data_IF_854818109945
#
_entry.id   IF_854818109945
#
_cell.length_a   1.000
_cell.length_b   1.000
_cell.length_c   1.000
_cell.angle_alpha   90.00
_cell.angle_beta   90.00
_cell.angle_gamma   90.00
#
_symmetry.space_group_name_H-M   'P 1'
#
loop_
_entity.id
_entity.type
_entity.pdbx_description
1 polymer ?
#
# COMPACT_ATOMS: atom_id res chain seq x y z
N UNK A 1 -14.17 -8.16 23.49
CA UNK A 1 -13.47 -6.63 22.72
C UNK A 1 -14.66 -7.24 21.88
N UNK A 2 -14.76 -6.03 20.71
CA UNK A 2 -15.69 -6.49 19.15
C UNK A 2 -14.31 -6.25 18.43
N UNK A 3 -14.95 -7.14 16.81
CA UNK A 3 -14.34 -7.45 15.91
C UNK A 3 -15.35 -7.39 14.44
N UNK A 4 -14.99 -7.11 13.53
CA UNK A 4 -15.45 -7.54 12.23
C UNK A 4 -15.20 -9.04 11.86
N UNK A 5 -16.36 -9.76 11.83
CA UNK A 5 -16.11 -11.52 11.56
C UNK A 5 -16.15 -11.95 10.18
N UNK A 6 -15.37 -12.28 9.34
CA UNK A 6 -15.64 -13.25 8.28
C UNK A 6 -15.92 -14.29 8.52
N UNK A 7 -17.21 -14.66 8.45
CA UNK A 7 -17.81 -16.41 8.22
C UNK A 7 -17.67 -16.94 7.21
N UNK A 8 -18.28 -16.37 6.23
CA UNK A 8 -18.02 -16.41 4.71
C UNK A 8 -17.33 -15.42 3.76
N UNK A 9 -16.41 -15.72 2.97
CA UNK A 9 -15.90 -14.29 2.14
C UNK A 9 -16.65 -14.61 0.99
N UNK A 10 -17.89 -13.93 0.96
CA UNK A 10 -18.53 -13.66 -0.14
C UNK A 10 -18.78 -12.46 -0.79
N UNK A 11 -17.86 -11.65 0.43
CA UNK A 11 -17.68 -10.17 0.15
C UNK A 11 -17.86 -8.92 1.70
N UNK A 12 -17.93 -8.08 1.10
CA UNK A 12 -18.23 -7.17 2.34
C UNK A 12 -19.61 -7.00 3.03
N UNK A 13 -20.45 -7.44 2.40
CA UNK A 13 -21.81 -7.55 2.96
C UNK A 13 -21.98 -8.89 3.87
N UNK A 14 -21.33 -9.53 3.94
CA UNK A 14 -21.25 -11.12 4.69
C UNK A 14 -20.34 -10.59 5.96
N UNK A 15 -19.61 -9.32 6.57
CA UNK A 15 -18.97 -9.44 7.38
C UNK A 15 -20.10 -8.71 8.51
N UNK A 16 -19.90 -9.09 9.69
CA UNK A 16 -20.36 -8.59 10.67
C UNK A 16 -19.55 -8.41 11.87
N UNK A 17 -20.70 -7.58 12.91
CA UNK A 17 -19.50 -6.91 13.35
C UNK A 17 -19.87 -7.05 14.76
N UNK A 18 -19.62 -7.75 15.76
CA UNK A 18 -19.99 -8.72 17.00
C UNK A 18 -18.76 -8.18 17.98
N UNK A 19 -19.55 -8.70 19.55
CA UNK A 19 -18.82 -8.98 20.54
C UNK A 19 -18.06 -9.93 20.73
N UNK A 20 -16.47 -10.60 20.88
CA UNK A 20 -16.21 -11.69 21.17
C UNK A 20 -14.91 -11.45 22.21
N UNK A 21 -14.90 -12.61 22.92
CA UNK A 21 -13.79 -12.64 24.31
C UNK A 21 -12.78 -11.90 23.91
N UNK A 22 -11.77 -11.35 24.55
CA UNK A 22 -10.86 -10.82 24.32
C UNK A 22 -9.99 -11.90 24.66
N UNK A 23 -9.11 -12.43 23.40
CA UNK A 23 -8.15 -13.41 23.31
C UNK A 23 -6.62 -13.24 24.79
N UNK A 24 -6.43 -14.56 24.61
CA UNK A 24 -5.07 -13.89 25.66
C UNK A 24 -3.66 -14.78 24.82
N UNK A 25 -2.57 -13.83 25.11
CA UNK A 25 -1.28 -14.67 23.45
C UNK A 25 -0.57 -15.43 24.10
N UNK A 26 -0.48 -16.46 23.31
CA UNK A 26 0.32 -17.62 23.30
C UNK A 26 1.84 -17.29 23.34
N UNK A 27 2.84 -18.54 23.65
CA UNK A 27 4.18 -18.01 23.10
C UNK A 27 4.47 -17.24 21.87
N UNK A 28 5.54 -16.35 22.22
CA UNK A 28 5.90 -15.66 20.84
C UNK A 28 4.81 -14.73 20.28
N UNK A 29 3.65 -14.39 20.83
CA UNK A 29 2.27 -13.34 20.72
C UNK A 29 2.19 -13.01 21.63
N UNK A 30 1.69 -11.52 21.04
CA UNK A 30 1.36 -10.06 21.84
C UNK A 30 -0.59 -9.83 21.59
N UNK A 31 -0.92 -9.63 22.67
CA UNK A 31 -2.58 -8.73 22.66
C UNK A 31 -2.08 -7.21 22.72
N UNK A 32 -2.66 -6.84 21.64
CA UNK A 32 -2.66 -5.01 20.91
C UNK A 32 -3.91 -4.48 21.25
N UNK A 33 -4.46 -3.66 21.78
CA UNK A 33 -5.11 -2.82 21.74
C UNK A 33 -5.01 -1.52 20.24
N UNK A 34 -6.03 -1.64 19.43
CA UNK A 34 -6.40 -1.26 18.47
C UNK A 34 -6.48 0.33 18.20
N UNK A 35 -5.59 1.24 17.89
CA UNK A 35 -5.91 2.65 17.83
C UNK A 35 -6.55 2.55 16.57
N UNK A 36 -5.66 2.37 15.77
CA UNK A 36 -5.59 2.43 14.04
C UNK A 36 -6.04 1.71 13.48
N UNK A 37 -6.14 1.08 12.29
CA UNK A 37 -5.84 0.41 10.94
C UNK A 37 -6.28 0.65 10.13
N UNK A 38 -5.55 0.61 8.84
CA UNK A 38 -6.09 1.28 7.59
C UNK A 38 -6.69 -0.10 6.09
N UNK A 39 -7.34 0.24 5.48
CA UNK A 39 -7.93 -0.52 4.66
C UNK A 39 -6.89 -0.25 3.33
N UNK A 40 -6.50 -2.11 3.08
CA UNK A 40 -5.54 -1.93 2.01
C UNK A 40 -6.75 -2.83 1.16
N UNK A 41 -6.08 -2.88 -0.24
CA UNK A 41 -6.74 -3.29 -1.73
C UNK A 41 -7.11 -5.01 -1.50
N UNK A 42 -5.99 -5.24 -0.73
CA UNK A 42 -5.94 -6.58 -0.73
C UNK A 42 -6.94 -7.40 0.22
N UNK A 43 -7.08 -6.12 1.49
CA UNK A 43 -8.33 -6.49 2.37
C UNK A 43 -9.46 -7.00 2.01
N UNK A 44 -10.09 -6.03 0.76
CA UNK A 44 -11.08 -6.26 -0.07
C UNK A 44 -11.13 -7.49 -0.85
N UNK A 45 -9.89 -8.25 -1.62
CA UNK A 45 -9.81 -9.37 -2.38
C UNK A 45 -9.92 -10.34 -1.30
N UNK A 46 -9.29 -10.53 0.11
CA UNK A 46 -9.48 -11.56 0.55
C UNK A 46 -11.10 -11.57 1.01
N UNK A 47 -11.73 -10.95 1.51
CA UNK A 47 -13.00 -10.91 2.20
C UNK A 47 -13.92 -11.64 0.88
N UNK A 48 -13.65 -11.26 -0.82
CA UNK A 48 -14.06 -11.82 -1.89
C UNK A 48 -13.48 -13.32 -1.99
N UNK A 49 -12.55 -14.15 -1.12
CA UNK A 49 -12.25 -14.94 -1.60
C UNK A 49 -10.93 -15.14 -2.96
N UNK A 50 -10.97 -13.49 -3.02
CA UNK A 50 -9.83 -13.30 -4.79
C UNK A 50 -8.38 -13.05 -4.68
N UNK A 51 -8.15 -13.35 -3.35
CA UNK A 51 -6.61 -12.97 -2.89
C UNK A 51 -5.67 -14.42 -2.82
N UNK A 52 -4.51 -14.27 -3.34
CA UNK A 52 -3.29 -15.61 -2.68
C UNK A 52 -3.63 -15.88 -1.17
N UNK A 53 -3.71 -15.02 -0.62
CA UNK A 53 -3.88 -15.71 1.03
C UNK A 53 -5.04 -16.16 1.15
N UNK A 54 -5.48 -16.81 1.98
CA UNK A 54 -6.59 -17.49 2.79
C UNK A 54 -6.92 -17.79 3.58
N UNK A 55 -7.31 -16.59 4.59
CA UNK A 55 -6.98 -17.38 5.79
C UNK A 55 -8.27 -18.64 6.54
N UNK A 56 -7.58 -19.38 7.27
CA UNK A 56 -8.77 -20.02 7.65
C UNK A 56 -9.96 -19.56 8.15
N UNK A 57 -11.34 -20.22 8.12
CA UNK A 57 -12.44 -19.29 8.31
C UNK A 57 -12.84 -19.66 9.68
N UNK A 58 -13.54 -18.94 10.75
CA UNK A 58 -13.85 -17.78 10.59
C UNK A 58 -12.36 -16.58 10.84
N UNK A 59 -12.72 -15.35 10.29
CA UNK A 59 -11.68 -15.16 10.76
C UNK A 59 -11.30 -12.71 10.69
N UNK A 60 -10.79 -13.05 11.79
CA UNK A 60 -11.10 -10.77 10.90
C UNK A 60 -10.63 -10.34 10.45
N UNK A 61 -10.50 -9.49 9.36
CA UNK A 61 -10.05 -8.74 8.40
C UNK A 61 -9.03 -7.71 8.97
N UNK A 62 -8.58 -7.08 8.03
CA UNK A 62 -7.89 -5.86 8.35
C UNK A 62 -6.28 -6.39 8.31
N UNK A 63 -5.54 -6.18 7.30
CA UNK A 63 -3.78 -6.12 7.58
C UNK A 63 -3.12 -5.55 8.19
N UNK A 64 -3.34 -4.59 7.86
CA UNK A 64 -2.36 -3.53 8.76
C UNK A 64 -3.49 -2.87 9.70
N UNK A 65 -2.19 -2.34 10.98
CA UNK A 65 -2.78 -1.58 12.13
C UNK A 65 -1.76 -1.24 12.87
N UNK A 66 -1.87 -0.39 14.08
CA UNK A 66 -1.18 0.34 14.71
C UNK A 66 -2.06 0.30 16.45
N UNK A 67 -1.48 0.19 17.43
CA UNK A 67 -2.29 0.51 18.75
C UNK A 67 -1.27 0.39 19.77
N UNK A 68 -1.55 -0.01 21.03
CA UNK A 68 -0.76 -0.51 22.05
C UNK A 68 -0.63 -1.85 22.66
N UNK A 69 0.38 -2.51 23.24
CA UNK A 69 0.82 -3.92 22.96
C UNK A 69 0.32 -3.86 24.79
N UNK A 70 -0.50 -4.75 25.31
CA UNK A 70 -1.63 -5.23 26.61
C UNK A 70 -0.81 -6.02 27.59
N UNK A 71 -0.68 -7.15 26.50
CA UNK A 71 -0.23 -8.51 27.13
C UNK A 71 1.35 -8.83 26.59
N UNK A 72 1.83 -9.33 26.86
CA UNK A 72 3.32 -10.25 25.81
C UNK A 72 2.96 -11.58 26.28
N UNK A 73 2.98 -12.56 25.31
CA UNK A 73 3.23 -14.29 25.35
C UNK A 73 4.64 -14.84 25.81
N UNK A 74 4.89 -16.02 26.30
CA UNK A 74 6.11 -16.38 26.52
C UNK A 74 7.03 -16.50 25.24
N UNK A 75 8.36 -16.21 26.12
CA UNK A 75 9.34 -16.06 25.68
C UNK A 75 9.42 -14.33 24.18
N UNK A 76 8.39 -13.12 24.37
CA UNK A 76 8.56 -12.27 23.75
C UNK A 76 9.46 -11.58 24.72
N UNK A 77 10.48 -11.08 24.08
CA UNK A 77 11.57 -10.08 24.70
C UNK A 77 11.92 -8.86 24.12
N UNK A 78 11.44 -8.78 22.98
CA UNK A 78 11.81 -7.08 22.59
C UNK A 78 10.49 -6.04 22.38
N UNK A 79 9.73 -6.62 23.11
CA UNK A 79 8.25 -6.11 22.87
C UNK A 79 7.62 -6.06 24.85
N UNK A 80 7.16 -4.92 24.94
CA UNK A 80 7.04 -4.81 26.29
C UNK A 80 5.50 -4.39 26.81
N UNK A 81 4.68 -4.31 27.44
CA UNK A 81 3.44 -3.69 27.81
C UNK A 81 3.54 -2.34 27.96
N UNK A 82 2.57 -1.72 27.30
CA UNK A 82 2.31 -0.45 27.30
C UNK A 82 3.01 0.37 25.98
N UNK A 83 3.80 -0.33 24.73
CA UNK A 83 4.49 -0.03 23.79
C UNK A 83 3.63 0.08 22.81
N UNK A 84 3.88 1.33 22.47
CA UNK A 84 3.37 1.09 20.93
C UNK A 84 3.82 0.48 19.92
N UNK A 85 2.86 -0.02 18.85
CA UNK A 85 3.29 -0.36 17.64
C UNK A 85 2.48 -0.73 16.46
N UNK A 86 3.31 -0.85 15.15
CA UNK A 86 2.21 -0.99 13.92
C UNK A 86 2.88 -2.49 13.74
N UNK A 87 1.87 -3.06 12.99
CA UNK A 87 1.88 -4.25 12.94
C UNK A 87 1.29 -4.50 11.40
N UNK A 88 2.27 -5.32 10.38
CA UNK A 88 1.24 -5.72 9.57
C UNK A 88 1.21 -7.36 9.73
N UNK A 89 -0.08 -8.03 9.70
CA UNK A 89 -0.22 -9.50 10.08
C UNK A 89 -0.93 -10.35 8.84
N UNK A 90 -1.35 -9.47 8.10
CA UNK A 90 -2.26 -10.03 6.86
C UNK A 90 -3.71 -10.08 7.41
N UNK A 91 -4.20 -10.22 8.48
CA UNK A 91 -5.49 -10.33 9.46
C UNK A 91 -5.82 -10.03 11.02
N UNK A 92 -6.48 -9.15 11.32
CA UNK A 92 -6.87 -9.30 12.74
C UNK A 92 -6.92 -7.57 12.67
N UNK A 93 -6.76 -7.26 11.88
CA UNK A 93 -6.44 -5.24 12.23
C UNK A 93 -8.08 -4.64 12.23
N UNK A 94 -9.21 -5.13 11.65
CA UNK A 94 -10.49 -4.20 12.17
C UNK A 94 -11.37 -5.08 13.71
N UNK A 95 -10.89 -4.70 14.17
CA UNK A 95 -11.28 -5.07 15.81
C UNK A 95 -11.23 -4.14 16.65
N UNK A 96 -11.05 -3.70 17.98
CA UNK A 96 -10.57 -3.44 19.21
C UNK A 96 -9.22 -3.62 19.75
N UNK A 97 -9.47 -5.12 19.86
CA UNK A 97 -8.22 -5.96 20.31
C UNK A 97 -7.77 -7.27 19.14
N UNK A 98 -6.89 -7.34 19.06
CA UNK A 98 -5.97 -8.73 18.21
C UNK A 98 -4.42 -9.42 19.05
N UNK A 99 -4.22 -10.15 18.22
CA UNK A 99 -2.90 -10.90 18.94
C UNK A 99 -2.30 -10.98 17.34
N UNK A 100 -1.59 -10.95 17.68
CA UNK A 100 -0.32 -10.56 15.98
C UNK A 100 1.12 -11.28 17.16
N UNK A 101 1.82 -12.63 15.70
CA UNK A 101 3.19 -12.43 15.92
C UNK A 101 3.78 -11.22 16.75
N UNK A 102 4.66 -11.35 17.25
CA UNK A 102 5.45 -10.11 18.13
C UNK A 102 6.90 -10.08 17.10
N UNK A 103 6.91 -11.06 16.38
CA UNK A 103 7.97 -10.77 15.29
C UNK A 103 7.69 -9.62 14.09
N UNK A 104 6.15 -9.88 13.95
CA UNK A 104 5.43 -8.63 12.88
C UNK A 104 5.29 -7.49 13.71
N UNK A 105 5.43 -7.30 14.70
CA UNK A 105 5.16 -6.01 15.59
C UNK A 105 6.27 -5.12 15.75
N UNK A 106 6.23 -4.10 14.85
CA UNK A 106 7.33 -3.17 14.72
C UNK A 106 6.88 -1.89 15.93
N UNK A 107 8.31 -1.75 17.15
CA UNK A 107 7.99 -0.71 17.89
C UNK A 107 7.86 1.06 17.20
N UNK A 108 7.58 1.58 17.97
CA UNK A 108 7.02 2.92 17.40
C UNK A 108 7.99 3.72 18.10
N UNK A 109 8.13 5.07 17.58
CA UNK A 109 9.01 6.07 18.04
C UNK A 109 8.41 6.65 19.44
N UNK A 110 8.24 7.51 20.25
CA UNK A 110 7.27 7.99 21.16
C UNK A 110 6.39 9.32 20.29
N UNK A 111 5.60 9.37 20.36
CA UNK A 111 4.55 10.63 19.65
C UNK A 111 4.30 10.15 18.24
N UNK A 112 4.90 9.44 17.69
CA UNK A 112 4.56 8.38 16.20
C UNK A 112 2.93 8.35 16.03
N UNK A 113 2.13 8.89 15.22
CA UNK A 113 0.35 9.06 15.41
C UNK A 113 0.09 7.76 14.79
N UNK A 114 -0.51 7.21 15.06
CA UNK A 114 -1.28 6.09 15.46
C UNK A 114 -2.32 5.95 13.55
N UNK A 115 -2.73 6.67 13.74
CA UNK A 115 -2.99 6.80 11.98
C UNK A 115 -1.76 6.80 10.92
N UNK A 116 -0.81 7.78 11.16
CA UNK A 116 -0.10 7.57 10.02
C UNK A 116 0.85 5.97 10.02
N UNK A 117 1.27 5.72 11.64
CA UNK A 117 1.65 4.52 11.93
C UNK A 117 0.73 3.00 11.23
N UNK A 118 -0.39 2.91 11.42
CA UNK A 118 -1.18 2.09 10.92
C UNK A 118 -1.38 2.14 9.20
N UNK A 119 -0.96 3.34 8.56
CA UNK A 119 -1.18 3.64 7.22
C UNK A 119 0.19 3.44 6.30
N UNK A 120 0.98 3.12 7.25
CA UNK A 120 3.07 3.38 6.55
C UNK A 120 3.30 2.11 5.85
N UNK A 121 3.34 0.69 6.92
CA UNK A 121 4.23 -0.60 6.09
C UNK A 121 3.56 -0.76 4.94
N UNK A 122 2.41 -0.99 4.30
CA UNK A 122 2.36 -1.98 3.28
C UNK A 122 2.58 -0.68 1.57
N UNK A 123 2.03 0.48 2.12
CA UNK A 123 2.08 1.25 1.11
C UNK A 123 3.92 1.68 0.72
N UNK A 124 4.50 2.00 1.85
CA UNK A 124 5.71 2.44 1.83
C UNK A 124 6.94 1.14 1.47
N UNK A 125 6.52 0.42 2.19
CA UNK A 125 7.67 -0.72 1.80
C UNK A 125 6.65 -1.32 0.36
N UNK A 126 5.90 -1.60 -0.13
CA UNK A 126 5.69 -2.18 -1.71
C UNK A 126 6.29 -1.07 -2.44
N UNK A 127 6.48 0.15 -2.48
CA UNK A 127 6.67 1.34 -3.37
C UNK A 127 8.10 1.29 -3.34
N UNK A 128 8.86 1.31 -1.95
CA UNK A 128 10.31 1.49 -2.33
C UNK A 128 10.93 0.01 -2.42
N UNK A 129 10.43 -0.96 -2.26
CA UNK A 129 10.49 -2.26 -3.06
C UNK A 129 10.50 -1.98 -4.31
N UNK A 130 9.13 -1.69 -4.83
CA UNK A 130 9.23 -1.29 -6.24
C UNK A 130 10.33 -0.34 -7.36
N UNK A 131 10.24 0.78 -6.55
CA UNK A 131 10.72 1.34 -7.20
C UNK A 131 12.95 1.47 -6.91
N UNK A 132 12.90 1.28 -5.47
CA UNK A 132 14.41 1.55 -5.28
C UNK A 132 15.34 -0.05 -5.23
N UNK A 133 14.69 -0.97 -4.94
CA UNK A 133 15.21 -2.35 -5.33
C UNK A 133 15.15 -2.93 -6.39
N UNK A 134 13.80 -2.87 -6.93
CA UNK A 134 13.36 -3.74 -8.31
C UNK A 134 13.48 -2.87 -9.50
N UNK A 135 13.28 -1.66 -9.38
CA UNK A 135 13.49 -0.69 -10.32
C UNK A 135 14.71 -0.09 -10.47
N UNK A 136 15.86 -0.15 -9.45
CA UNK A 136 17.05 0.62 -9.17
C UNK A 136 16.83 1.99 -9.63
N UNK A 137 15.58 3.02 -9.53
CA UNK A 137 15.62 4.21 -9.81
C UNK A 137 16.68 5.23 -9.09
N UNK A 138 17.34 6.04 -9.96
CA UNK A 138 18.47 6.66 -10.58
C UNK A 138 17.76 8.15 -10.19
N UNK A 139 18.13 9.23 -9.46
CA UNK A 139 18.42 10.35 -9.72
C UNK A 139 18.28 10.93 -10.84
N UNK A 140 17.08 11.99 -11.57
CA UNK A 140 17.33 12.84 -12.60
C UNK A 140 16.03 11.84 -13.84
N UNK A 141 15.88 10.50 -13.29
CA UNK A 141 15.16 9.85 -14.13
C UNK A 141 13.91 10.32 -13.82
N UNK A 142 12.88 9.69 -15.08
CA UNK A 142 11.19 9.86 -15.01
C UNK A 142 10.51 8.61 -14.84
N UNK A 143 9.63 9.17 -13.63
CA UNK A 143 8.65 8.26 -13.19
C UNK A 143 7.67 8.51 -14.04
N UNK A 144 7.01 7.45 -14.66
CA UNK A 144 5.19 7.64 -14.88
C UNK A 144 4.33 6.76 -13.64
N UNK A 145 3.87 7.34 -12.70
CA UNK A 145 3.01 7.01 -11.56
C UNK A 145 1.36 6.73 -11.96
N UNK A 146 1.07 4.97 -12.24
CA UNK A 146 -0.72 4.99 -12.70
C UNK A 146 -1.09 5.11 -11.23
N UNK A 147 -2.32 5.36 -11.21
CA UNK A 147 -3.61 5.18 -9.94
C UNK A 147 -2.90 6.47 -8.80
N UNK A 148 -2.14 7.37 -9.28
CA UNK A 148 -0.98 7.79 -8.33
C UNK A 148 -1.57 8.72 -7.12
N UNK A 149 -3.32 9.08 -7.15
CA UNK A 149 -3.35 10.03 -5.91
C UNK A 149 -3.89 8.45 -5.00
N UNK A 150 -3.99 6.86 -5.29
CA UNK A 150 -3.97 5.79 -4.38
C UNK A 150 -3.18 5.71 -3.28
N UNK A 151 -3.14 4.76 -2.30
CA UNK A 151 -2.06 4.83 -1.31
C UNK A 151 -0.96 4.71 -1.72
N UNK A 152 -1.20 3.11 -2.67
CA UNK A 152 0.94 3.21 -3.45
C UNK A 152 0.93 3.97 -4.07
N UNK A 153 0.18 5.23 -4.59
CA UNK A 153 0.92 5.93 -5.93
C UNK A 153 1.01 7.26 -5.11
N UNK A 154 0.71 7.77 -4.07
CA UNK A 154 0.79 8.50 -3.13
C UNK A 154 2.03 8.46 -2.47
N UNK A 155 2.66 7.48 -1.80
CA UNK A 155 3.68 6.55 -1.96
C UNK A 155 5.19 6.57 -3.12
N UNK A 156 4.51 6.08 -3.65
CA UNK A 156 5.29 5.96 -4.90
C UNK A 156 5.71 7.37 -5.36
N UNK A 157 5.10 8.42 -5.66
CA UNK A 157 4.92 9.80 -5.73
C UNK A 157 6.43 10.60 -4.88
N UNK A 158 6.07 10.03 -3.52
CA UNK A 158 6.90 10.79 -2.36
C UNK A 158 8.68 10.35 -2.11
N UNK A 159 8.41 8.52 -2.85
CA UNK A 159 9.95 7.92 -2.44
C UNK A 159 10.87 8.19 -3.77
N UNK A 160 9.57 8.26 -5.01
CA UNK A 160 10.58 9.16 -5.80
C UNK A 160 11.13 10.18 -6.01
N UNK A 161 10.65 11.01 -5.72
CA UNK A 161 10.90 12.17 -4.66
C UNK A 161 12.06 12.60 -3.91
N UNK A 162 12.19 11.46 -3.25
CA UNK A 162 13.24 11.31 -2.26
C UNK A 162 14.25 10.55 -2.68
N UNK A 163 14.33 10.08 -3.68
CA UNK A 163 15.89 9.36 -4.69
C UNK A 163 15.74 10.70 -5.50
N UNK A 164 15.42 11.56 -5.75
CA UNK A 164 15.72 12.48 -6.79
C UNK A 164 15.05 12.55 -8.20
N UNK A 165 14.29 11.74 -8.32
CA UNK A 165 13.52 11.27 -9.69
C UNK A 165 12.51 12.43 -10.14
N UNK A 166 11.93 12.69 -11.50
CA UNK A 166 11.04 13.70 -11.69
C UNK A 166 10.02 12.29 -11.88
N UNK A 167 8.95 13.08 -11.67
CA UNK A 167 7.35 12.32 -11.11
C UNK A 167 6.35 13.19 -12.47
N UNK A 168 5.83 12.01 -12.99
CA UNK A 168 4.77 12.00 -13.86
C UNK A 168 3.44 11.23 -13.03
N UNK A 169 2.60 11.83 -12.41
CA UNK A 169 1.19 11.12 -11.72
C UNK A 169 0.48 11.19 -12.73
N UNK A 170 -0.28 9.94 -12.72
CA UNK A 170 -1.51 9.95 -13.86
C UNK A 170 -2.40 9.86 -12.60
N UNK A 171 -3.59 10.24 -12.63
CA UNK A 171 -5.17 10.16 -11.55
C UNK A 171 -6.10 10.31 -12.70
N UNK A 172 -7.01 10.08 -12.19
CA UNK A 172 -8.34 9.65 -12.57
C UNK A 172 -9.35 11.56 -12.54
N UNK A 173 -9.02 12.21 -11.96
CA UNK A 173 -9.67 13.33 -11.97
C UNK A 173 -8.68 14.41 -11.59
N UNK A 174 -9.32 15.98 -11.80
CA UNK A 174 -8.20 17.08 -11.74
C UNK A 174 -7.66 17.35 -9.87
N UNK A 175 -8.64 16.74 -9.35
CA UNK A 175 -8.96 17.32 -7.78
C UNK A 175 -7.64 16.40 -7.23
N UNK A 176 -8.12 15.08 -7.95
CA UNK A 176 -6.92 14.18 -7.69
C UNK A 176 -5.23 14.77 -8.28
N UNK A 177 -5.10 14.82 -9.59
CA UNK A 177 -4.08 15.49 -9.90
C UNK A 177 -2.99 17.08 -9.03
N UNK A 178 -4.22 17.43 -8.47
CA UNK A 178 -4.27 18.57 -7.34
C UNK A 178 -3.33 18.07 -6.41
N UNK A 179 -3.68 17.08 -5.36
CA UNK A 179 -3.23 16.24 -4.75
C UNK A 179 -2.19 15.86 -5.22
N UNK A 180 -1.67 15.17 -6.40
CA UNK A 180 -0.13 14.71 -6.61
C UNK A 180 0.37 15.51 -6.90
N UNK A 181 0.28 16.73 -7.34
CA UNK A 181 1.06 18.30 -7.18
C UNK A 181 1.32 18.58 -6.05
N UNK A 182 0.51 18.37 -4.91
CA UNK A 182 0.49 19.00 -3.78
C UNK A 182 1.93 18.15 -2.62
N UNK A 183 1.85 17.22 -2.70
CA UNK A 183 3.01 15.83 -2.13
C UNK A 183 4.25 16.07 -3.37
N UNK A 184 3.99 16.96 -4.12
CA UNK A 184 6.13 16.54 -4.73
C UNK A 184 5.77 16.02 -6.37
N UNK A 185 4.39 15.59 -7.23
CA UNK A 185 4.52 15.46 -8.56
C UNK A 185 5.02 16.39 -9.27
N UNK A 186 6.31 16.26 -10.37
CA UNK A 186 6.08 17.69 -11.19
C UNK A 186 5.41 17.52 -12.28
N UNK A 187 4.96 16.92 -12.62
CA UNK A 187 3.81 16.85 -13.75
C UNK A 187 2.67 16.15 -13.63
N UNK A 188 1.22 16.17 -14.05
CA UNK A 188 0.06 15.04 -13.89
C UNK A 188 -0.64 14.94 -14.95
N UNK A 189 -1.15 13.99 -15.26
CA UNK A 189 -2.63 13.27 -16.41
C UNK A 189 -3.81 13.27 -15.87
N UNK A 190 -4.50 14.04 -16.52
CA UNK A 190 -5.97 13.55 -15.96
C UNK A 190 -6.28 12.31 -17.04
N UNK A 191 -6.21 11.21 -16.97
CA UNK A 191 -6.03 10.11 -18.04
C UNK A 191 -7.89 9.93 -18.44
N UNK A 192 -8.64 10.44 -17.71
CA UNK A 192 -10.15 10.36 -17.72
C UNK A 192 -10.35 11.93 -19.23
N UNK A 193 -9.63 12.65 -19.06
CA UNK A 193 -10.40 13.86 -20.53
C UNK A 193 -9.10 13.94 -21.33
N UNK A 194 -8.02 13.39 -20.87
CA UNK A 194 -6.77 13.28 -21.26
C UNK A 194 -6.39 11.73 -22.52
N UNK A 195 -5.47 11.89 -23.60
CA UNK A 195 -4.98 11.09 -24.01
C UNK A 195 -3.44 10.63 -23.04
N UNK A 196 -3.39 9.61 -22.52
CA UNK A 196 -2.46 9.00 -21.76
C UNK A 196 -1.25 9.01 -22.51
N UNK A 197 -1.00 8.28 -23.81
CA UNK A 197 -0.03 8.11 -24.55
C UNK A 197 0.51 9.61 -25.34
N UNK A 198 -0.59 10.42 -25.46
CA UNK A 198 -0.20 12.26 -26.23
C UNK A 198 0.71 12.80 -24.86
N UNK A 199 -0.22 12.49 -24.08
CA UNK A 199 0.17 13.52 -22.75
C UNK A 199 2.00 13.26 -22.06
N UNK A 200 1.90 11.78 -22.16
CA UNK A 200 3.60 11.03 -22.24
C UNK A 200 4.63 11.79 -22.81
N UNK A 201 4.03 11.27 -24.20
CA UNK A 201 4.77 12.10 -25.21
C UNK A 201 5.32 13.89 -24.96
N UNK A 202 4.24 14.32 -25.13
CA UNK A 202 4.62 15.96 -24.86
C UNK A 202 5.30 16.35 -23.66
N UNK A 203 5.10 15.45 -22.29
CA UNK A 203 5.91 15.96 -21.06
C UNK A 203 7.21 15.38 -20.97
N UNK A 204 7.26 14.61 -21.85
CA UNK A 204 8.85 13.92 -21.63
C UNK A 204 9.74 13.95 -23.11
N UNK A 205 9.43 15.02 -24.09
CA UNK A 205 9.69 15.23 -25.41
C UNK A 205 10.15 14.48 -26.49
N UNK A 206 9.21 13.59 -26.21
CA UNK A 206 8.82 12.19 -27.03
C UNK A 206 10.01 10.90 -26.11
N UNK A 207 10.22 11.03 -25.26
CA UNK A 207 11.76 10.16 -24.69
C UNK A 207 10.66 9.25 -24.11
N UNK A 208 9.74 9.39 -23.36
CA UNK A 208 9.46 8.27 -22.41
C UNK A 208 9.41 8.06 -21.26
N UNK A 209 8.90 7.70 -19.37
CA UNK A 209 9.28 7.66 -18.47
C UNK A 209 10.57 6.23 -18.52
N UNK A 210 11.12 6.20 -17.77
CA UNK A 210 12.59 5.85 -17.44
C UNK A 210 11.79 4.40 -16.60
N UNK A 211 11.13 4.78 -16.00
CA UNK A 211 9.98 3.48 -14.91
C UNK A 211 8.36 3.87 -15.51
N UNK A 212 7.98 3.05 -15.16
CA UNK A 212 6.42 3.19 -14.76
C UNK A 212 6.11 2.46 -13.86
N UNK A 213 5.59 2.84 -12.91
CA UNK A 213 4.99 2.15 -11.32
C UNK A 213 3.24 2.07 -12.17
N UNK A 214 2.80 0.66 -12.10
CA UNK A 214 1.52 0.41 -12.40
C UNK A 214 1.02 -0.72 -11.68
N UNK A 215 -0.24 -0.05 -10.72
CA UNK A 215 -0.62 -0.83 -9.64
C UNK A 215 -2.22 -0.74 -10.26
N UNK A 216 -2.35 -0.68 -11.28
CA UNK A 216 -3.84 -0.19 -11.92
C UNK A 216 -3.99 -1.31 -12.60
N UNK A 217 -3.08 -1.85 -13.38
CA UNK A 217 -2.89 -2.28 -14.79
C UNK A 217 -4.52 -2.28 -15.62
N UNK A 218 -4.63 -3.56 -16.34
CA UNK A 218 -6.40 -3.14 -17.53
C UNK A 218 -5.40 -2.01 -18.30
N UNK A 219 -6.78 -1.48 -19.17
CA UNK A 219 -6.64 -0.52 -20.50
C UNK A 219 -5.87 0.57 -20.26
N UNK A 220 -4.99 0.36 -19.26
CA UNK A 220 -3.92 1.70 -19.21
C UNK A 220 -2.45 1.20 -19.34
N UNK A 221 -2.02 -0.44 -18.64
CA UNK A 221 -1.33 -1.08 -19.17
C UNK A 221 -0.31 -0.74 -20.56
N UNK A 222 -0.76 -0.96 -21.65
CA UNK A 222 -0.29 -0.94 -23.01
C UNK A 222 -0.19 0.25 -23.74
N UNK A 223 -0.87 1.12 -23.51
CA UNK A 223 -0.88 2.85 -23.59
C UNK A 223 0.82 2.81 -22.79
N UNK A 224 0.52 3.13 -21.92
CA UNK A 224 1.74 3.41 -20.68
C UNK A 224 3.10 2.61 -21.18
N UNK A 225 3.30 0.93 -21.43
CA UNK A 225 4.33 0.38 -21.95
C UNK A 225 5.11 1.45 -23.20
N UNK A 226 4.00 1.34 -24.16
CA UNK A 226 3.84 1.78 -25.31
C UNK A 226 5.07 3.33 -25.36
N UNK A 227 4.97 4.24 -24.29
CA UNK A 227 5.28 5.07 -24.49
C UNK A 227 6.37 5.16 -23.31
N UNK A 228 7.11 4.42 -22.71
CA UNK A 228 8.51 3.72 -21.89
C UNK A 228 9.26 3.93 -22.87
N UNK A 229 10.47 4.80 -22.09
CA UNK A 229 11.98 5.44 -23.01
C UNK A 229 12.40 3.68 -23.16
N UNK A 230 13.66 3.86 -23.58
CA UNK A 230 14.44 2.94 -24.29
C UNK A 230 15.23 2.18 -23.29
N UNK A 231 15.24 1.30 -22.87
CA UNK A 231 15.72 0.66 -21.87
C UNK A 231 14.78 0.65 -20.39
N UNK A 232 13.77 1.27 -20.68
CA UNK A 232 12.86 1.20 -19.20
C UNK A 232 12.17 0.31 -18.53
N UNK A 233 11.96 0.57 -17.50
CA UNK A 233 11.30 -0.51 -16.26
C UNK A 233 10.25 -0.28 -16.13
N UNK A 234 8.99 -1.18 -16.54
CA UNK A 234 7.79 -1.38 -16.38
C UNK A 234 7.36 -1.92 -15.16
N UNK A 235 6.85 -1.69 -13.89
CA UNK A 235 6.64 -2.31 -12.60
C UNK A 235 5.22 -2.83 -12.80
N UNK A 236 4.83 -3.87 -12.62
CA UNK A 236 3.75 -5.27 -12.49
C UNK A 236 3.62 -4.89 -10.68
N UNK A 237 2.92 -3.65 -10.14
CA UNK A 237 2.48 -3.88 -8.77
C UNK A 237 1.02 -4.05 -8.15
N UNK A 238 0.01 -4.04 -9.37
CA UNK A 238 -1.02 -4.86 -8.73
C UNK A 238 -1.59 -4.59 -10.49
N UNK A 239 -3.61 -4.60 -10.31
CA UNK A 239 -4.12 -4.48 -10.85
C UNK A 239 -5.45 -4.55 -10.40
N UNK A 240 -6.12 -2.96 -10.07
CA UNK A 240 -7.16 -2.54 -9.51
C UNK A 240 -8.17 -2.32 -10.49
N UNK A 241 -7.49 -2.26 -11.53
CA UNK A 241 -8.88 -1.81 -12.63
C UNK A 241 -10.26 -3.19 -12.59
N UNK A 242 -9.40 -4.26 -12.15
CA UNK A 242 -9.89 -5.77 -11.81
C UNK A 242 -9.07 -6.48 -13.01
N UNK A 243 -9.41 -6.52 -14.26
CA UNK A 243 -8.28 -7.40 -15.32
C UNK A 243 -6.89 -7.74 -15.41
N UNK A 244 -6.51 -8.69 -15.69
CA UNK A 244 -4.86 -8.93 -15.76
C UNK A 244 -5.01 -8.63 -17.06
N UNK A 245 -3.60 -7.59 -17.58
CA UNK A 245 -3.89 -7.00 -18.86
C UNK A 245 -3.14 -8.56 -19.64
N UNK A 246 -3.35 -8.15 -20.68
CA UNK A 246 -1.95 -8.82 -21.82
C UNK A 246 -1.32 -7.98 -22.70
N UNK A 247 0.25 -8.17 -22.68
CA UNK A 247 0.76 -7.44 -23.20
C UNK A 247 1.89 -8.30 -24.08
N UNK A 248 1.46 -7.80 -25.97
CA UNK A 248 2.49 -8.36 -26.67
C UNK A 248 3.67 -8.45 -26.43
N UNK A 249 4.35 -9.51 -26.51
CA UNK A 249 5.92 -9.41 -25.99
C UNK A 249 7.14 -8.89 -26.83
N UNK A 250 6.27 -8.14 -28.53
CA UNK A 250 7.40 -7.92 -29.14
C UNK A 250 7.44 -6.00 -28.77
N UNK A 251 6.57 -5.68 -28.00
CA UNK A 251 7.06 -4.39 -27.50
C UNK A 251 7.99 -4.13 -26.68
N UNK A 252 8.39 -5.11 -25.44
CA UNK A 252 9.75 -5.65 -24.48
C UNK A 252 10.57 -5.11 -25.41
N UNK A 253 10.87 -5.98 -26.54
CA UNK A 253 11.95 -6.38 -27.48
C UNK A 253 12.16 -4.83 -28.44
N UNK A 254 11.27 -4.37 -28.97
CA UNK A 254 11.16 -3.25 -29.31
C UNK A 254 11.74 -1.87 -28.80
N UNK A 255 11.20 -1.93 -27.39
CA UNK A 255 11.69 -1.15 -26.25
C UNK A 255 13.25 -1.34 -25.87
N UNK A 256 13.60 -2.63 -25.56
CA UNK A 256 15.36 -3.01 -25.18
C UNK A 256 14.47 -3.12 -23.60
N UNK A 257 13.28 -2.89 -23.32
CA UNK A 257 12.43 -2.59 -22.19
C UNK A 257 12.19 -3.84 -20.77
N UNK A 258 12.26 -3.84 -19.74
CA UNK A 258 12.01 -4.57 -18.90
C UNK A 258 10.53 -4.92 -17.92
N UNK A 259 9.80 -5.75 -18.01
CA UNK A 259 8.73 -5.96 -17.32
C UNK A 259 8.95 -6.66 -15.94
N UNK A 260 8.89 -5.83 -14.71
CA UNK A 260 9.18 -6.30 -13.24
C UNK A 260 8.12 -6.35 -12.35
N UNK A 261 8.19 -7.33 -12.02
CA UNK A 261 7.32 -8.25 -11.06
C UNK A 261 7.94 -7.50 -9.95
N UNK A 262 6.46 -6.62 -9.21
CA UNK A 262 6.95 -6.39 -7.69
C UNK A 262 6.39 -6.97 -6.57
N UNK A 263 6.16 -8.06 -5.81
CA UNK A 263 5.63 -8.40 -4.64
C UNK A 263 6.61 -8.60 -3.18
N UNK A 264 6.19 -7.90 -2.76
CA UNK A 264 6.89 -6.95 -1.84
C UNK A 264 6.54 -8.05 -0.60
N UNK A 265 5.43 -8.68 -0.22
CA UNK A 265 5.16 -9.57 0.76
C UNK A 265 5.82 -11.07 0.75
N UNK A 266 6.45 -11.49 -0.68
CA UNK A 266 7.14 -11.97 -0.81
C UNK A 266 8.38 -11.87 -0.84
N UNK A 267 9.27 -10.86 -1.22
CA UNK A 267 10.40 -10.39 -0.83
C UNK A 267 10.48 -10.19 0.93
N UNK A 268 10.08 -9.91 1.43
CA UNK A 268 9.75 -9.74 2.88
C UNK A 268 10.08 -11.08 3.99
N UNK A 269 9.43 -12.02 3.12
CA UNK A 269 9.59 -13.26 3.54
C UNK A 269 10.83 -14.26 3.39
N UNK A 270 11.27 -13.84 2.31
CA UNK A 270 12.55 -14.54 1.36
C UNK A 270 13.65 -13.72 1.71
N UNK A 271 13.59 -12.45 2.51
CA UNK A 271 14.64 -11.67 2.07
C UNK A 271 14.41 -10.98 3.60
N UNK A 272 14.18 -11.74 4.76
CA UNK A 272 13.85 -10.61 5.65
C UNK A 272 15.14 -9.80 6.36
N UNK A 273 16.20 -9.74 5.99
CA UNK A 273 17.31 -8.74 6.37
C UNK A 273 17.38 -7.78 5.65
N UNK A 274 16.96 -8.01 4.46
CA UNK A 274 17.33 -6.76 3.34
C UNK A 274 15.67 -5.99 3.41
N UNK A 275 14.65 -6.76 3.77
CA UNK A 275 13.20 -6.35 4.50
C UNK A 275 13.74 -5.11 5.44
N UNK A 276 13.84 -5.77 6.24
CA UNK A 276 14.48 -4.57 7.41
C UNK A 276 15.12 -3.58 7.25
N UNK A 277 16.09 -3.51 6.65
CA UNK A 277 17.04 -2.50 6.68
C UNK A 277 16.34 -1.31 5.40
N UNK A 278 15.38 -1.78 4.53
CA UNK A 278 14.65 -1.01 3.72
C UNK A 278 13.49 -0.25 4.72
N UNK A 279 12.94 -1.33 5.62
CA UNK A 279 12.45 -0.50 6.71
C UNK A 279 13.03 0.58 7.74
N UNK A 280 14.16 0.16 8.00
CA UNK A 280 14.95 1.27 8.62
C UNK A 280 15.00 2.34 8.35
N UNK A 281 15.10 2.47 6.48
CA UNK A 281 15.47 3.46 6.04
C UNK A 281 14.14 4.56 5.78
N UNK A 282 13.17 3.46 5.52
CA UNK A 282 11.96 4.27 5.39
C UNK A 282 11.64 5.10 6.89
N UNK A 283 11.44 4.49 8.21
CA UNK A 283 11.28 5.24 9.43
C UNK A 283 12.62 6.20 9.73
N UNK A 284 13.39 6.48 8.51
CA UNK A 284 14.37 7.44 9.01
C UNK A 284 13.93 8.75 7.86
N UNK A 285 13.36 8.17 6.66
CA UNK A 285 12.64 9.39 5.72
C UNK A 285 11.41 9.73 6.28
N UNK A 286 10.47 9.05 7.21
CA UNK A 286 9.35 9.44 7.84
C UNK A 286 10.17 10.36 8.48
N UNK A 287 11.06 10.37 10.14
CA UNK A 287 11.41 11.17 10.68
C UNK A 287 11.75 12.31 9.89
N UNK A 288 13.20 12.01 8.87
CA UNK A 288 13.14 13.70 8.21
C UNK A 288 12.05 14.28 7.63
N UNK A 289 10.64 14.01 7.75
CA UNK A 289 9.73 14.63 7.22
C UNK A 289 9.54 14.58 5.18
N UNK A 290 10.32 13.25 4.82
CA UNK A 290 10.58 13.41 3.27
C UNK A 290 9.91 12.83 2.75
N UNK A 291 8.53 11.47 3.34
CA UNK A 291 7.15 10.84 3.53
C UNK A 291 6.65 11.05 4.71
N UNK A 292 5.05 10.78 3.96
CA UNK A 292 4.29 11.16 5.39
C UNK A 292 3.00 10.40 4.33
N UNK A 293 2.02 9.27 5.44
CA UNK A 293 1.40 8.82 4.86
C UNK A 293 0.01 10.02 4.58
N UNK A 294 -0.84 9.97 3.16
CA UNK A 294 -1.59 10.94 2.43
C UNK A 294 -2.99 9.73 3.23
N UNK A 295 -3.90 10.81 4.20
CA UNK A 295 -4.88 9.85 4.66
C UNK A 295 -5.99 11.07 4.15
N UNK A 296 -6.89 10.16 3.89
CA UNK A 296 -8.16 10.67 3.16
C UNK A 296 -9.13 10.94 3.88
N UNK A 297 -9.45 10.06 4.82
CA UNK A 297 -10.16 9.84 5.88
C UNK A 297 -10.18 9.16 7.11
N UNK A 298 -10.63 9.43 8.12
CA UNK A 298 -10.33 8.48 9.18
C UNK A 298 -11.72 8.39 9.96
N UNK A 299 -12.43 6.77 10.08
CA UNK A 299 -13.94 6.49 10.20
C UNK A 299 -13.89 5.56 11.56
N UNK A 300 -15.22 5.79 12.49
CA UNK A 300 -15.08 4.50 13.25
C UNK A 300 -14.96 3.13 13.13
N UNK A 301 -14.53 2.44 14.24
CA UNK A 301 -14.05 1.16 13.51
C UNK A 301 -15.19 -0.02 12.87
N UNK A 302 -16.64 0.28 13.95
CA UNK A 302 -17.76 0.07 13.44
C UNK A 302 -18.86 0.74 12.19
N UNK A 303 -17.64 1.24 11.50
CA UNK A 303 -18.33 1.72 9.83
C UNK A 303 -17.81 0.95 8.70
N UNK A 304 -16.88 0.00 8.83
CA UNK A 304 -15.97 -0.69 7.94
C UNK A 304 -16.57 -0.55 6.84
N UNK A 305 -18.00 -1.26 6.70
CA UNK A 305 -18.98 -1.05 5.62
C UNK A 305 -18.83 0.26 4.58
N UNK A 306 -19.03 1.08 5.52
CA UNK A 306 -18.95 2.20 4.20
C UNK A 306 -17.50 2.75 4.08
N UNK A 307 -16.51 2.28 4.43
CA UNK A 307 -15.15 2.37 4.13
C UNK A 307 -14.82 1.47 2.91
N UNK A 308 -15.30 0.74 3.12
CA UNK A 308 -15.07 -0.49 1.72
C UNK A 308 -16.28 0.05 0.51
N UNK A 309 -17.19 0.79 0.98
CA UNK A 309 -17.74 1.30 0.34
C UNK A 309 -17.50 2.35 -1.11
N UNK A 310 -16.90 3.20 0.28
CA UNK A 310 -16.28 4.56 -0.51
C UNK A 310 -14.88 3.99 -1.09
N UNK A 311 -14.28 3.14 -0.83
CA UNK A 311 -13.12 2.70 -1.45
C UNK A 311 -13.10 1.88 -2.60
N UNK A 312 -14.75 1.60 -2.98
CA UNK A 312 -15.23 0.74 -4.16
C UNK A 312 -16.14 2.19 -5.29
N UNK A 313 -15.87 2.96 -4.41
CA UNK A 313 -16.61 4.20 -5.12
C UNK A 313 -15.15 4.89 -6.68
N UNK A 314 -14.40 4.10 -6.13
CA UNK A 314 -12.93 5.23 -6.28
C UNK A 314 -12.42 6.55 -5.77
N UNK A 315 -13.23 7.21 -5.20
CA UNK A 315 -13.12 8.30 -4.77
C UNK A 315 -11.89 8.79 -3.59
N UNK A 316 -11.66 7.54 -3.03
CA UNK A 316 -10.65 8.01 -2.03
C UNK A 316 -9.11 8.50 -2.65
N UNK A 317 -8.40 9.23 -1.67
CA UNK A 317 -7.29 10.05 -1.94
C UNK A 317 -6.12 9.33 -0.90
N UNK A 318 -5.15 8.53 -1.34
CA UNK A 318 -4.31 7.88 -0.09
C UNK A 318 -5.01 6.88 0.05
N UNK A 319 -5.18 6.93 2.19
CA UNK A 319 -5.52 5.73 2.50
C UNK A 319 -7.11 6.02 3.55
N UNK A 320 -7.53 5.33 3.65
CA UNK A 320 -8.73 5.01 4.47
C UNK A 320 -8.12 4.09 6.02
N UNK A 321 -8.52 4.71 6.87
CA UNK A 321 -8.03 4.44 8.35
C UNK A 321 -9.71 4.71 9.05
N UNK A 322 -9.73 3.35 9.68
CA UNK A 322 -10.41 2.85 10.74
C UNK A 322 -9.63 3.43 12.37
N UNK A 323 -10.60 3.77 13.35
CA UNK A 323 -9.94 4.22 14.46
C UNK A 323 -10.73 3.42 15.69
N UNK A 324 -10.44 3.37 16.50
CA UNK A 324 -11.18 2.98 17.73
C UNK A 324 -11.23 4.32 18.95
#
# INVERSE_FOLDING_TARGET
MHAWLCENPTGVDALTWQELPTPTPKAGEVLIEIKAASLNFPDLLIVQNKYQMKPPLPFVPGSEYAGVVLAVGEGVTHLTVGQHVACLSGTGGFATHTIAPAALCMPLPPGFPFVDAAAFIMIYATSHHALVDRAQLKPGETVLVLGAAGGVGTSAIQIAKAVGARVIAAASTDEKCALCKSIGADETINYSTQDLREQIKLLTGGKGPNVVYDPVGGDYTEPAFRSIAWRGRYLVVGFASGPTPSLPLNLPLLKGASIVGVFWGGFAKAEPKANATMMAELATWYAQGKIKPVIDSTMPMGKLKAAYAHMGSRGVKGKLVMVN
#
